data_IF_363146493105
#
_entry.id   IF_363146493105
#
_cell.length_a   1.000
_cell.length_b   1.000
_cell.length_c   1.000
_cell.angle_alpha   90.00
_cell.angle_beta   90.00
_cell.angle_gamma   90.00
#
_symmetry.space_group_name_H-M   'P 1'
#
loop_
_entity.id
_entity.type
_entity.pdbx_description
1 polymer ?
#
# COMPACT_ATOMS: atom_id res chain seq x y z
N UNK A 1 -15.25 39.39 -36.56
CA UNK A 1 -16.07 38.89 -35.40
C UNK A 1 -15.18 38.30 -34.14
N UNK A 2 -15.63 38.73 -32.96
CA UNK A 2 -14.45 38.15 -32.15
C UNK A 2 -15.25 37.62 -31.21
N UNK A 3 -15.04 36.52 -31.02
CA UNK A 3 -15.87 35.08 -29.98
C UNK A 3 -15.09 35.42 -28.69
N UNK A 4 -16.02 35.93 -27.69
CA UNK A 4 -15.78 35.88 -26.25
C UNK A 4 -15.51 34.65 -25.85
N UNK A 5 -14.35 34.20 -25.07
CA UNK A 5 -14.50 32.90 -24.23
C UNK A 5 -14.58 33.32 -22.38
N UNK A 6 -15.60 32.62 -21.88
CA UNK A 6 -15.62 33.05 -20.60
C UNK A 6 -13.93 32.41 -20.08
N UNK A 7 -13.46 33.15 -18.97
CA UNK A 7 -12.39 32.76 -18.63
C UNK A 7 -12.88 32.16 -17.31
N UNK A 8 -12.31 30.89 -17.01
CA UNK A 8 -12.29 30.01 -15.98
C UNK A 8 -11.66 30.45 -14.77
N UNK A 9 -12.57 30.37 -13.64
CA UNK A 9 -12.11 30.75 -11.97
C UNK A 9 -10.71 29.75 -11.81
N UNK A 10 -9.46 30.21 -11.76
CA UNK A 10 -8.39 29.87 -10.96
C UNK A 10 -8.73 28.91 -9.42
N UNK A 11 -8.35 28.04 -8.69
CA UNK A 11 -8.20 27.95 -7.44
C UNK A 11 -7.47 28.78 -6.71
N UNK A 12 -7.13 29.83 -7.29
CA UNK A 12 -6.06 30.99 -6.02
C UNK A 12 -6.95 31.96 -5.63
N UNK A 13 -8.43 31.91 -6.50
CA UNK A 13 -9.55 33.21 -6.29
C UNK A 13 -10.49 32.99 -5.10
N UNK A 14 -10.25 31.14 -4.88
CA UNK A 14 -11.48 30.85 -3.45
C UNK A 14 -10.95 31.37 -2.51
N UNK A 15 -9.35 31.31 -1.95
CA UNK A 15 -9.21 31.67 -0.50
C UNK A 15 -8.75 32.91 0.16
N UNK A 16 -9.67 33.86 -0.96
CA UNK A 16 -10.14 35.78 -0.60
C UNK A 16 -11.32 36.16 -0.09
N UNK A 17 -12.29 35.39 0.40
CA UNK A 17 -13.76 35.77 0.89
C UNK A 17 -14.37 35.26 1.88
N UNK A 18 -13.73 34.73 3.08
CA UNK A 18 -14.35 34.67 4.43
C UNK A 18 -13.88 35.19 5.99
N UNK A 19 -13.56 36.79 5.74
CA UNK A 19 -13.13 37.11 6.93
C UNK A 19 -14.03 38.22 7.53
N UNK A 20 -15.58 37.86 7.89
CA UNK A 20 -16.34 39.02 8.51
C UNK A 20 -17.54 37.90 9.63
N UNK A 21 -16.79 37.61 11.13
CA UNK A 21 -18.66 37.71 11.52
C UNK A 21 -18.45 36.78 12.87
N UNK A 22 -17.37 37.41 14.00
CA UNK A 22 -17.29 36.86 14.99
C UNK A 22 -18.64 37.67 16.06
N UNK A 23 -19.03 37.73 16.65
CA UNK A 23 -20.19 37.82 17.74
C UNK A 23 -20.02 36.18 18.86
N UNK A 24 -19.93 36.41 20.19
CA UNK A 24 -19.87 35.71 20.90
C UNK A 24 -21.06 35.14 21.64
N UNK A 25 -20.99 34.46 22.11
CA UNK A 25 -22.20 33.53 23.26
C UNK A 25 -20.97 33.09 24.43
N UNK A 26 -20.51 34.42 25.53
CA UNK A 26 -20.11 32.93 26.87
C UNK A 26 -21.31 32.37 27.30
N UNK A 27 -21.54 31.33 27.84
CA UNK A 27 -22.02 29.72 28.51
C UNK A 27 -21.39 29.56 29.66
N UNK A 28 -21.86 29.88 31.04
CA UNK A 28 -20.81 29.43 31.83
C UNK A 28 -20.84 28.17 32.46
N UNK A 29 -20.00 27.51 32.84
CA UNK A 29 -19.64 26.03 33.42
C UNK A 29 -20.38 26.11 34.80
N UNK A 30 -21.30 25.24 35.56
CA UNK A 30 -21.52 25.01 36.56
C UNK A 30 -20.95 24.26 37.27
N UNK A 31 -19.79 24.32 38.55
CA UNK A 31 -19.14 23.29 39.05
C UNK A 31 -19.94 22.72 40.33
N UNK A 32 -20.82 21.84 40.29
CA UNK A 32 -21.08 20.70 40.98
C UNK A 32 -20.22 19.95 41.89
N UNK A 33 -19.62 20.15 43.21
CA UNK A 33 -19.05 19.15 43.89
C UNK A 33 -19.89 18.59 44.78
N UNK A 34 -20.11 17.36 44.77
CA UNK A 34 -20.78 16.42 45.87
C UNK A 34 -19.23 15.69 46.16
N UNK A 35 -19.35 15.63 47.93
CA UNK A 35 -18.18 15.25 48.72
C UNK A 35 -19.10 13.60 48.46
N UNK A 36 -17.80 13.03 48.89
CA UNK A 36 -17.73 11.33 48.91
C UNK A 36 -18.72 11.02 49.87
N UNK A 37 -18.44 9.06 49.76
CA UNK A 37 -18.18 8.54 51.09
C UNK A 37 -18.04 7.23 50.22
N UNK A 38 -17.09 6.26 50.77
CA UNK A 38 -17.06 4.60 51.80
C UNK A 38 -17.01 3.70 50.58
N UNK A 39 -15.78 2.74 50.41
CA UNK A 39 -15.20 1.75 49.81
C UNK A 39 -16.17 0.86 49.67
N UNK A 40 -16.63 0.67 48.38
CA UNK A 40 -16.33 -1.25 48.41
C UNK A 40 -15.69 -1.91 47.01
N UNK A 41 -14.51 -2.26 47.23
CA UNK A 41 -13.55 -3.02 45.87
C UNK A 41 -14.20 -3.67 45.21
N UNK A 42 -15.16 -3.48 44.14
CA UNK A 42 -15.92 -4.25 43.30
C UNK A 42 -15.17 -4.52 42.37
N UNK A 43 -14.35 -5.75 42.30
CA UNK A 43 -13.85 -5.92 41.01
C UNK A 43 -14.82 -6.23 40.09
N UNK A 44 -14.57 -5.19 38.88
CA UNK A 44 -15.54 -4.93 37.62
C UNK A 44 -15.04 -6.52 36.54
N UNK A 45 -15.97 -6.77 36.19
CA UNK A 45 -15.48 -7.49 35.47
C UNK A 45 -15.24 -7.34 34.03
N UNK A 46 -14.19 -7.44 32.97
CA UNK A 46 -14.25 -6.81 31.92
C UNK A 46 -14.98 -7.06 30.65
N UNK A 47 -16.02 -8.06 31.07
CA UNK A 47 -17.79 -8.44 29.98
C UNK A 47 -18.22 -7.29 30.39
N UNK A 48 -18.65 -6.00 31.86
CA UNK A 48 -19.43 -5.54 31.41
C UNK A 48 -19.44 -3.90 31.64
N UNK A 49 -18.44 -3.57 30.51
CA UNK A 49 -18.39 -2.56 30.02
C UNK A 49 -19.03 -2.57 28.61
N UNK A 50 -20.82 -2.76 28.35
CA UNK A 50 -21.12 -2.37 27.16
C UNK A 50 -21.11 -0.61 27.24
N UNK A 51 -19.96 -0.28 26.35
CA UNK A 51 -20.38 1.43 26.44
C UNK A 51 -21.09 1.34 25.16
N UNK A 52 -23.01 1.91 25.06
CA UNK A 52 -23.30 1.93 23.96
C UNK A 52 -22.68 3.39 23.47
N UNK A 53 -22.21 3.01 22.58
CA UNK A 53 -21.52 4.08 21.96
C UNK A 53 -22.79 4.24 20.47
N UNK A 54 -23.52 4.94 20.17
CA UNK A 54 -24.30 5.10 19.47
C UNK A 54 -23.70 5.01 17.73
N UNK A 55 -24.02 3.94 17.28
CA UNK A 55 -23.30 3.22 15.81
C UNK A 55 -21.73 2.66 16.05
N UNK A 56 -21.65 1.25 17.19
CA UNK A 56 -21.26 0.40 17.42
C UNK A 56 -21.70 -0.37 17.91
N UNK A 57 -22.21 -1.43 16.72
CA UNK A 57 -22.46 -3.09 16.23
C UNK A 57 -21.07 -3.82 16.99
N UNK A 58 -21.41 -5.05 17.62
CA UNK A 58 -21.00 -5.94 17.98
C UNK A 58 -20.15 -6.90 16.20
N UNK A 59 -18.89 -6.77 16.87
CA UNK A 59 -18.14 -7.16 15.03
C UNK A 59 -18.29 -8.64 14.33
N UNK A 60 -19.28 -9.14 15.10
CA UNK A 60 -20.30 -10.11 14.44
C UNK A 60 -21.41 -9.74 13.48
N UNK A 61 -21.55 -8.83 13.81
CA UNK A 61 -22.82 -7.64 13.19
C UNK A 61 -22.20 -6.41 12.60
N UNK A 62 -20.73 -7.02 11.83
CA UNK A 62 -20.45 -5.14 10.78
C UNK A 62 -21.52 -5.44 10.14
N UNK A 63 -22.80 -4.83 10.22
CA UNK A 63 -23.88 -4.49 8.81
C UNK A 63 -22.98 -3.82 8.07
N UNK A 64 -22.85 -4.12 6.93
CA UNK A 64 -22.32 -3.76 5.93
C UNK A 64 -22.91 -2.09 5.18
N UNK A 65 -24.01 -1.99 6.12
CA UNK A 65 -24.99 -0.85 5.31
C UNK A 65 -24.53 0.18 5.18
N UNK A 66 -23.26 0.84 5.20
CA UNK A 66 -22.57 1.75 4.65
C UNK A 66 -22.06 1.30 3.76
N UNK A 67 -23.21 1.27 3.05
CA UNK A 67 -22.67 0.40 1.27
C UNK A 67 -21.74 1.39 0.55
N UNK A 68 -20.84 1.45 0.44
CA UNK A 68 -19.98 2.15 -0.50
C UNK A 68 -19.71 1.40 -1.77
N UNK A 69 -19.76 1.65 -3.02
CA UNK A 69 -20.27 0.43 -3.84
C UNK A 69 -18.76 -0.52 -4.04
N UNK A 70 -18.17 -0.23 -3.37
CA UNK A 70 -17.03 -1.58 -3.47
C UNK A 70 -17.42 -2.20 -2.23
N UNK A 71 -18.10 -2.49 -1.14
CA UNK A 71 -18.50 -3.38 -0.52
C UNK A 71 -19.54 -4.84 -0.74
N UNK A 72 -20.07 -4.20 -1.55
CA UNK A 72 -21.48 -4.95 -2.18
C UNK A 72 -20.94 -5.90 -2.79
N UNK A 73 -21.05 -7.25 -3.29
CA UNK A 73 -20.92 -8.35 -3.92
C UNK A 73 -18.98 -8.99 -3.70
N UNK A 74 -19.13 -9.43 -4.75
CA UNK A 74 -17.44 -10.50 -4.79
C UNK A 74 -16.68 -10.01 -6.04
N UNK A 75 -15.29 -9.87 -5.69
CA UNK A 75 -14.63 -9.37 -6.45
C UNK A 75 -13.81 -11.13 -7.22
N UNK A 76 -13.65 -11.26 -8.75
CA UNK A 76 -13.18 -12.81 -8.69
C UNK A 76 -11.56 -12.77 -8.68
N UNK A 77 -10.87 -13.84 -7.21
CA UNK A 77 -9.72 -13.28 -6.88
C UNK A 77 -8.78 -14.60 -7.90
N UNK A 78 -9.28 -15.84 -8.89
CA UNK A 78 -9.00 -16.53 -9.16
C UNK A 78 -7.51 -16.40 -9.92
N UNK A 79 -7.69 -15.03 -11.10
CA UNK A 79 -6.48 -14.44 -11.67
C UNK A 79 -5.45 -13.88 -11.03
N UNK A 80 -5.83 -13.23 -9.67
CA UNK A 80 -5.20 -12.28 -8.42
C UNK A 80 -5.60 -11.95 -6.94
N UNK A 81 -5.15 -12.78 -6.38
CA UNK A 81 -5.58 -12.97 -4.97
C UNK A 81 -4.57 -11.77 -3.88
N UNK A 82 -5.45 -10.86 -3.30
CA UNK A 82 -4.67 -10.34 -2.29
C UNK A 82 -4.11 -10.60 -0.86
N UNK A 83 -4.66 -11.55 -0.71
CA UNK A 83 -4.08 -12.72 0.37
C UNK A 83 -3.19 -13.53 0.00
N UNK A 84 -3.30 -13.81 -1.19
CA UNK A 84 -2.65 -14.59 -1.32
C UNK A 84 -0.81 -13.80 -2.03
N UNK A 85 -1.30 -12.73 -2.36
CA UNK A 85 -0.25 -11.80 -2.68
C UNK A 85 0.88 -10.88 -1.88
N UNK A 86 0.09 -10.89 -0.26
CA UNK A 86 0.61 -10.33 0.74
C UNK A 86 2.62 -11.52 1.02
N UNK A 87 1.96 -12.58 0.68
CA UNK A 87 3.02 -13.69 1.21
C UNK A 87 3.95 -14.23 -0.29
N UNK A 88 3.41 -13.59 -1.61
CA UNK A 88 4.27 -13.92 -2.78
C UNK A 88 5.76 -13.15 -2.94
N UNK A 89 6.72 -14.22 -3.08
CA UNK A 89 7.90 -13.59 -3.04
C UNK A 89 8.22 -14.72 -4.46
N UNK A 90 8.81 -13.98 -5.43
CA UNK A 90 9.43 -15.05 -6.49
C UNK A 90 11.37 -14.15 -6.16
N UNK A 91 11.76 -15.74 -5.87
CA UNK A 91 13.40 -15.73 -6.26
C UNK A 91 14.42 -15.93 -7.51
N UNK A 92 13.56 -15.74 -8.32
CA UNK A 92 14.22 -16.07 -9.41
C UNK A 92 14.66 -17.43 -9.63
N UNK A 93 15.27 -18.03 -10.79
CA UNK A 93 16.10 -18.95 -10.93
C UNK A 93 17.24 -18.94 -10.15
N UNK A 94 17.97 -19.91 -9.64
CA UNK A 94 19.06 -19.22 -8.80
C UNK A 94 20.14 -20.35 -9.89
N UNK A 95 21.15 -19.62 -9.79
CA UNK A 95 22.48 -20.66 -10.61
C UNK A 95 24.12 -19.77 -9.86
N UNK A 96 24.85 -20.33 -10.36
CA UNK A 96 26.02 -20.11 -9.71
C UNK A 96 27.14 -18.98 -11.07
N UNK A 97 27.64 -18.04 -11.26
CA UNK A 97 28.75 -17.36 -11.89
C UNK A 97 29.89 -17.89 -11.58
N UNK A 98 31.08 -17.72 -12.53
CA UNK A 98 32.36 -18.56 -12.49
C UNK A 98 32.80 -18.02 -11.59
N UNK A 99 32.84 -16.59 -10.79
CA UNK A 99 33.23 -16.21 -9.96
C UNK A 99 32.37 -16.08 -8.22
N UNK A 100 31.52 -17.54 -8.56
CA UNK A 100 31.02 -17.87 -7.29
C UNK A 100 29.91 -17.11 -6.68
N UNK A 101 29.44 -15.72 -7.30
CA UNK A 101 27.75 -14.84 -6.94
C UNK A 101 26.44 -16.17 -7.28
N UNK A 102 25.90 -15.64 -6.77
CA UNK A 102 24.74 -16.19 -7.37
C UNK A 102 23.83 -15.54 -8.37
N UNK A 103 23.76 -15.93 -9.55
CA UNK A 103 22.98 -15.21 -10.25
C UNK A 103 21.72 -15.78 -10.41
N UNK A 104 20.25 -14.66 -9.96
CA UNK A 104 18.89 -14.90 -10.08
C UNK A 104 18.27 -14.57 -11.81
N UNK A 105 17.55 -15.26 -11.70
CA UNK A 105 16.84 -14.97 -13.38
C UNK A 105 15.51 -14.77 -13.22
N UNK A 106 14.63 -13.92 -13.35
CA UNK A 106 13.43 -13.50 -13.90
C UNK A 106 13.17 -13.70 -15.14
N UNK A 107 11.84 -13.53 -15.20
CA UNK A 107 11.20 -13.47 -16.60
C UNK A 107 9.70 -12.17 -15.91
N UNK A 108 9.89 -11.27 -16.47
CA UNK A 108 8.68 -10.03 -17.00
C UNK A 108 8.25 -9.89 -18.15
N UNK A 109 6.85 -9.92 -18.07
CA UNK A 109 5.91 -9.22 -19.54
C UNK A 109 5.18 -8.62 -19.34
N UNK A 110 5.07 -7.55 -19.87
CA UNK A 110 4.37 -6.40 -20.03
C UNK A 110 2.86 -6.64 -20.86
N UNK A 111 2.23 -7.09 -20.21
CA UNK A 111 0.44 -7.21 -20.51
C UNK A 111 -0.55 -6.08 -20.76
N UNK A 112 -1.25 -5.83 -21.56
CA UNK A 112 -2.39 -5.36 -21.19
C UNK A 112 -3.41 -6.09 -20.95
N UNK A 113 -4.38 -5.69 -19.85
CA UNK A 113 -5.48 -6.21 -19.15
C UNK A 113 -6.83 -5.68 -18.11
N UNK A 114 -7.76 -6.42 -18.09
CA UNK A 114 -8.93 -5.60 -17.47
C UNK A 114 -8.41 -6.55 -15.97
N UNK A 115 -8.22 -5.83 -14.73
CA UNK A 115 -8.57 -6.29 -13.59
C UNK A 115 -9.59 -5.56 -13.00
N UNK A 116 -10.13 -6.62 -11.85
CA UNK A 116 -11.08 -5.95 -11.01
C UNK A 116 -10.61 -5.77 -9.80
N UNK A 117 -10.85 -4.46 -9.65
CA UNK A 117 -10.44 -3.81 -8.46
C UNK A 117 -11.46 -3.14 -7.22
N UNK A 118 -12.78 -3.48 -7.64
CA UNK A 118 -13.74 -3.77 -6.50
C UNK A 118 -14.97 -4.43 -7.47
N UNK A 119 -15.99 -4.93 -6.51
CA UNK A 119 -16.74 -6.00 -7.16
C UNK A 119 -17.88 -5.41 -8.26
N UNK A 120 -17.60 -6.03 -9.55
CA UNK A 120 -17.75 -5.58 -10.88
C UNK A 120 -17.09 -4.30 -11.43
N UNK A 121 -16.16 -3.63 -10.80
CA UNK A 121 -15.61 -2.40 -11.54
C UNK A 121 -14.30 -3.07 -11.95
N UNK A 122 -14.27 -2.84 -12.99
CA UNK A 122 -12.71 -3.80 -14.11
C UNK A 122 -12.43 -1.93 -14.58
N UNK A 123 -10.80 -1.92 -14.66
CA UNK A 123 -9.55 -1.00 -14.62
C UNK A 123 -9.18 -1.71 -15.49
N UNK A 124 -8.97 -1.00 -16.77
CA UNK A 124 -7.99 -1.49 -18.09
C UNK A 124 -6.73 -1.39 -17.64
N UNK A 125 -6.00 -1.89 -17.12
CA UNK A 125 -4.85 -2.32 -16.42
C UNK A 125 -3.63 -2.00 -17.62
N UNK A 126 -1.77 -1.92 -17.40
CA UNK A 126 -0.98 -2.62 -17.95
C UNK A 126 -0.26 -2.89 -16.87
N UNK A 127 0.23 -4.19 -16.84
CA UNK A 127 0.29 -4.64 -16.28
C UNK A 127 1.92 -5.57 -16.26
N UNK A 128 2.52 -6.00 -15.06
CA UNK A 128 3.29 -7.12 -15.42
C UNK A 128 3.48 -8.27 -14.70
N UNK A 129 3.53 -9.21 -15.77
CA UNK A 129 3.41 -11.03 -15.59
C UNK A 129 1.15 -11.09 -15.25
N UNK A 130 0.55 -9.81 -15.83
CA UNK A 130 -0.91 -9.78 -15.62
C UNK A 130 -1.45 -9.86 -14.42
N UNK A 131 -1.17 -9.21 -13.64
CA UNK A 131 -1.34 -8.61 -12.25
C UNK A 131 -0.97 -6.95 -11.98
N UNK A 132 -1.67 -6.60 -10.80
CA UNK A 132 -1.14 -5.35 -10.45
C UNK A 132 -1.09 -5.73 -9.07
N UNK A 133 -0.42 -5.33 -8.19
CA UNK A 133 1.37 -4.70 -8.55
C UNK A 133 1.49 -6.44 -9.49
N UNK A 134 2.74 -5.77 -10.01
CA UNK A 134 3.46 -7.25 -10.80
C UNK A 134 4.41 -7.49 -9.56
N UNK A 135 4.96 -8.46 -10.01
CA UNK A 135 5.59 -9.78 -9.05
C UNK A 135 6.72 -8.98 -8.11
N UNK A 136 6.18 -9.25 -6.71
CA UNK A 136 7.76 -9.31 -5.64
C UNK A 136 8.80 -9.70 -6.29
N UNK A 137 9.55 -9.24 -6.66
CA UNK A 137 11.06 -9.84 -6.73
C UNK A 137 11.80 -9.59 -5.36
N UNK A 138 13.01 -10.74 -5.27
CA UNK A 138 13.43 -10.86 -4.13
C UNK A 138 14.90 -11.59 -4.55
N UNK A 139 16.15 -10.61 -4.10
CA UNK A 139 17.07 -11.12 -3.97
C UNK A 139 17.94 -10.63 -2.89
N UNK A 140 19.49 -11.17 -2.65
CA UNK A 140 20.40 -10.95 -1.62
C UNK A 140 21.46 -10.01 -2.17
N UNK A 141 21.87 -9.00 -1.15
CA UNK A 141 22.29 -8.27 -1.65
C UNK A 141 24.04 -8.58 -2.06
N UNK A 142 24.57 -8.69 -3.34
CA UNK A 142 25.67 -9.29 -4.03
C UNK A 142 25.53 -10.05 -4.75
N UNK A 143 24.26 -10.92 -5.05
CA UNK A 143 23.36 -11.25 -5.92
C UNK A 143 23.63 -10.61 -7.59
N UNK A 144 23.71 -11.23 -8.54
CA UNK A 144 23.15 -10.50 -9.66
C UNK A 144 22.40 -10.87 -10.19
N UNK A 145 21.05 -10.09 -10.48
CA UNK A 145 19.96 -10.67 -11.01
C UNK A 145 20.19 -10.02 -12.80
N UNK A 146 19.47 -10.95 -13.25
CA UNK A 146 19.23 -10.93 -14.90
C UNK A 146 17.69 -10.98 -14.97
N UNK A 147 17.09 -9.80 -15.39
CA UNK A 147 15.22 -9.90 -15.74
C UNK A 147 15.37 -9.67 -17.35
N UNK A 148 14.86 -10.80 -17.70
CA UNK A 148 14.17 -10.94 -19.01
C UNK A 148 13.12 -10.34 -19.14
N UNK A 149 13.05 -8.67 -19.84
CA UNK A 149 11.84 -7.91 -19.96
C UNK A 149 11.23 -8.03 -21.30
N UNK A 150 10.06 -8.58 -21.47
CA UNK A 150 9.67 -8.92 -22.94
C UNK A 150 8.49 -8.04 -22.83
N UNK A 151 8.04 -6.86 -24.00
CA UNK A 151 7.00 -6.49 -23.98
C UNK A 151 5.81 -7.09 -25.22
N UNK A 152 4.67 -7.57 -24.77
CA UNK A 152 3.34 -7.81 -25.38
C UNK A 152 2.70 -7.08 -25.11
N UNK A 153 2.79 -6.06 -23.98
CA UNK A 153 1.70 -5.14 -24.60
C UNK A 153 1.40 -4.23 -25.52
N UNK A 154 0.50 -3.14 -25.85
CA UNK A 154 -0.20 -2.55 -26.82
C UNK A 154 0.87 -0.80 -26.97
N UNK A 155 2.25 -0.96 -25.69
CA UNK A 155 2.62 0.41 -25.59
C UNK A 155 4.10 0.22 -25.97
N UNK A 156 5.07 1.35 -25.77
CA UNK A 156 6.16 1.00 -25.17
C UNK A 156 6.30 0.89 -23.66
N UNK A 157 7.04 0.38 -22.96
CA UNK A 157 7.60 0.07 -21.69
C UNK A 157 9.06 -0.32 -21.45
N UNK A 158 8.84 0.22 -20.04
CA UNK A 158 10.42 -0.15 -19.30
C UNK A 158 10.41 -1.00 -18.41
N UNK A 159 11.52 -1.22 -17.47
CA UNK A 159 11.67 -1.49 -16.47
C UNK A 159 12.55 -0.32 -15.61
N UNK A 160 12.37 0.63 -14.52
CA UNK A 160 13.10 1.09 -13.85
C UNK A 160 13.25 0.54 -12.15
N UNK A 161 14.25 0.27 -11.87
CA UNK A 161 14.75 -0.23 -10.50
C UNK A 161 14.97 0.65 -9.77
N UNK A 162 14.79 0.80 -8.76
CA UNK A 162 15.04 1.79 -7.67
C UNK A 162 16.74 1.21 -7.08
N UNK A 163 17.07 1.73 -6.50
CA UNK A 163 18.81 1.14 -5.82
C UNK A 163 19.58 1.58 -6.71
N UNK A 164 20.99 0.87 -6.84
CA UNK A 164 22.17 1.60 -7.23
C UNK A 164 22.48 0.31 -7.73
N UNK A 165 22.54 0.43 -9.65
CA UNK A 165 22.60 -0.24 -10.78
C UNK A 165 23.75 0.74 -11.86
N UNK A 166 23.73 0.39 -12.76
CA UNK A 166 24.54 0.88 -13.67
C UNK A 166 23.62 1.70 -14.73
N UNK A 167 23.79 2.77 -15.06
CA UNK A 167 22.95 3.89 -15.92
C UNK A 167 22.43 3.25 -17.20
N UNK A 168 23.32 2.29 -17.62
CA UNK A 168 22.60 1.50 -18.77
C UNK A 168 21.93 0.66 -18.85
N UNK A 169 21.15 0.24 -17.55
CA UNK A 169 20.53 -0.61 -16.89
C UNK A 169 18.92 -0.24 -15.84
N UNK A 170 19.33 1.23 -16.39
CA UNK A 170 18.27 2.17 -15.67
C UNK A 170 17.04 2.49 -15.94
N UNK A 171 16.46 1.52 -17.37
CA UNK A 171 15.16 1.30 -17.91
C UNK A 171 14.07 2.69 -18.28
N UNK A 172 15.06 4.17 -18.08
CA UNK A 172 14.94 5.37 -18.53
C UNK A 172 15.15 5.39 -20.43
N UNK A 173 15.92 5.02 -20.57
CA UNK A 173 16.23 5.44 -21.90
C UNK A 173 16.19 3.56 -22.95
N UNK A 174 15.79 2.64 -21.85
CA UNK A 174 15.90 1.25 -22.90
C UNK A 174 14.25 0.87 -22.69
N UNK A 175 14.00 1.65 -23.72
CA UNK A 175 12.64 1.79 -23.78
C UNK A 175 11.82 0.61 -25.18
N UNK A 176 11.19 -0.31 -24.61
CA UNK A 176 10.92 -1.53 -25.60
C UNK A 176 10.02 -1.47 -25.83
N UNK A 177 9.98 -1.63 -26.97
CA UNK A 177 8.07 -1.66 -28.45
C UNK A 177 8.09 -2.95 -27.94
N UNK A 178 6.29 -3.06 -28.41
CA UNK A 178 5.57 -4.07 -28.38
C UNK A 178 6.58 -5.29 -29.39
N UNK A 179 6.45 -5.99 -28.54
CA UNK A 179 6.84 -7.66 -29.40
C UNK A 179 8.79 -7.59 -29.78
N UNK A 180 9.54 -6.33 -28.52
CA UNK A 180 10.63 -6.75 -28.17
C UNK A 180 10.65 -7.04 -26.73
N UNK A 181 12.19 -7.16 -26.66
CA UNK A 181 12.90 -7.55 -25.12
C UNK A 181 13.85 -6.99 -24.87
N UNK A 182 14.24 -7.05 -23.89
CA UNK A 182 15.30 -6.06 -23.22
C UNK A 182 16.12 -7.19 -21.85
N UNK A 183 17.33 -6.99 -22.09
CA UNK A 183 17.55 -7.86 -20.80
C UNK A 183 18.61 -6.75 -19.38
N UNK A 184 17.75 -6.38 -18.30
CA UNK A 184 18.70 -6.38 -17.56
C UNK A 184 19.19 -6.79 -16.66
N UNK A 185 20.66 -6.85 -16.51
CA UNK A 185 21.44 -7.08 -15.88
C UNK A 185 22.94 -6.31 -14.92
N UNK A 186 22.38 -6.55 -13.52
CA UNK A 186 22.79 -5.97 -12.63
C UNK A 186 23.09 -6.75 -10.98
N UNK A 187 24.62 -6.05 -10.59
CA UNK A 187 24.80 -6.95 -8.88
C UNK A 187 23.66 -5.63 -8.18
N UNK A 188 23.02 -6.64 -7.67
CA UNK A 188 21.99 -5.69 -6.69
C UNK A 188 22.58 -5.14 -4.91
N UNK A 189 22.67 -4.27 -4.76
CA UNK A 189 23.00 -2.95 -3.69
C UNK A 189 22.14 -1.51 -3.56
N UNK A 190 22.37 -1.59 -2.32
CA UNK A 190 22.04 -1.34 -1.05
C UNK A 190 20.88 -2.53 -0.74
N UNK A 191 21.31 -3.41 0.15
CA UNK A 191 20.15 -4.25 0.74
C UNK A 191 18.85 -2.96 1.24
N UNK A 192 17.73 -3.93 1.35
CA UNK A 192 16.45 -2.80 2.00
C UNK A 192 15.25 -2.99 1.10
N UNK A 193 14.34 -2.85 1.12
CA UNK A 193 13.25 -2.67 0.25
C UNK A 193 13.54 -1.34 -0.51
N UNK A 194 13.01 -1.54 -1.60
CA UNK A 194 13.30 -0.80 -3.08
C UNK A 194 11.83 -1.85 -4.14
N UNK A 195 11.58 -0.89 -5.29
CA UNK A 195 10.55 -0.75 -6.19
C UNK A 195 11.05 -0.85 -7.46
N UNK A 196 10.12 -1.10 -8.23
CA UNK A 196 10.65 -1.24 -9.64
C UNK A 196 8.96 -0.51 -10.37
N UNK A 197 9.09 0.29 -11.66
CA UNK A 197 8.37 0.66 -12.24
C UNK A 197 8.55 0.97 -13.84
N UNK A 198 7.56 1.30 -14.61
CA UNK A 198 7.60 1.61 -16.02
C UNK A 198 7.90 3.34 -16.06
N UNK A 199 9.34 3.44 -17.05
CA UNK A 199 9.90 4.96 -17.16
C UNK A 199 9.48 5.40 -18.50
N UNK A 200 8.68 4.33 -19.36
CA UNK A 200 8.09 5.70 -20.45
C UNK A 200 7.20 6.66 -20.28
N UNK A 201 7.56 7.22 -21.45
CA UNK A 201 6.29 8.60 -21.68
C UNK A 201 5.22 8.49 -21.83
N UNK A 202 4.45 9.13 -21.48
CA UNK A 202 4.12 9.83 -19.83
C UNK A 202 3.84 9.52 -18.65
N UNK A 203 4.86 9.20 -17.72
CA UNK A 203 5.24 8.51 -16.91
C UNK A 203 4.28 8.39 -15.64
N UNK A 204 3.34 9.46 -15.52
CA UNK A 204 2.04 9.52 -14.72
C UNK A 204 1.13 8.30 -15.44
N UNK A 205 0.92 8.70 -16.59
CA UNK A 205 -0.15 7.18 -17.10
C UNK A 205 0.72 5.63 -17.10
N UNK A 206 1.78 5.18 -17.04
CA UNK A 206 2.34 4.02 -17.11
C UNK A 206 2.18 3.51 -15.46
N UNK A 207 2.39 4.35 -14.52
CA UNK A 207 2.33 4.08 -13.15
C UNK A 207 0.76 4.11 -12.76
N UNK A 208 -0.50 5.21 -13.23
CA UNK A 208 -1.52 5.05 -12.94
C UNK A 208 -1.86 3.80 -13.43
N UNK A 209 -1.67 2.85 -14.65
CA UNK A 209 -2.41 1.92 -15.26
C UNK A 209 -1.41 0.43 -14.92
N UNK A 210 -0.61 0.64 -13.57
CA UNK A 210 -0.54 -0.72 -12.74
C UNK A 210 1.43 -0.85 -13.20
N UNK A 211 2.04 -0.49 -14.16
CA UNK A 211 2.83 -0.83 -14.10
C UNK A 211 4.32 -0.68 -12.91
N UNK A 212 3.84 -1.21 -12.23
CA UNK A 212 4.81 -1.21 -10.92
C UNK A 212 4.78 -2.59 -10.24
N UNK A 213 5.67 -2.70 -8.98
CA UNK A 213 6.38 -4.01 -8.21
C UNK A 213 7.15 -3.60 -7.25
N UNK A 214 7.37 -4.27 -5.84
CA UNK A 214 7.98 -4.53 -5.15
C UNK A 214 9.33 -5.03 -5.67
N UNK A 215 10.28 -4.91 -5.34
CA UNK A 215 11.97 -5.08 -4.99
C UNK A 215 12.52 -5.09 -3.79
N UNK A 216 12.79 -6.45 -3.08
CA UNK A 216 13.19 -6.32 -1.79
C UNK A 216 15.08 -7.48 -1.83
N UNK A 217 16.03 -6.53 -1.12
CA UNK A 217 17.07 -6.72 -1.50
C UNK A 217 17.45 -7.14 0.05
N UNK A 218 17.52 -8.77 0.44
CA UNK A 218 17.64 -9.31 1.85
C UNK A 218 19.21 -8.76 1.94
N UNK A 219 19.47 -8.40 3.58
CA UNK A 219 20.93 -8.49 3.94
C UNK A 219 21.46 -9.82 3.77
N UNK A 220 22.94 -10.10 3.23
CA UNK A 220 23.60 -11.53 3.04
C UNK A 220 22.96 -12.15 4.27
N UNK A 221 23.55 -11.98 5.60
CA UNK A 221 22.87 -12.60 6.95
C UNK A 221 21.66 -12.97 7.14
N UNK A 222 20.60 -12.47 6.46
CA UNK A 222 18.92 -12.19 6.26
C UNK A 222 18.78 -11.21 7.57
N UNK A 223 17.20 -11.58 7.71
CA UNK A 223 16.62 -10.34 8.77
C UNK A 223 16.31 -11.63 9.77
N UNK A 224 16.16 -10.82 10.52
CA UNK A 224 14.95 -11.98 11.78
C UNK A 224 13.95 -12.23 11.72
N UNK A 225 13.98 -13.55 11.90
CA UNK A 225 12.51 -14.50 11.25
C UNK A 225 11.68 -13.01 11.81
N UNK A 226 9.95 -13.40 10.57
CA UNK A 226 9.11 -12.42 11.33
C UNK A 226 7.86 -13.61 10.03
N UNK A 227 6.81 -12.78 10.16
CA UNK A 227 5.78 -13.12 9.10
C UNK A 227 5.91 -11.90 8.01
N UNK A 228 6.42 -12.49 7.04
CA UNK A 228 6.62 -11.09 5.96
C UNK A 228 5.58 -11.32 5.30
N UNK A 229 4.66 -9.99 4.88
CA UNK A 229 3.83 -9.32 4.10
C UNK A 229 4.18 -8.31 3.04
N UNK A 230 3.63 -8.24 1.61
CA UNK A 230 3.62 -7.21 1.11
C UNK A 230 2.72 -6.34 0.91
N UNK A 231 2.68 -5.09 1.09
CA UNK A 231 1.57 -4.07 0.58
C UNK A 231 2.05 -3.06 -0.18
N UNK A 232 1.42 -3.07 -1.56
CA UNK A 232 1.47 -1.68 -2.21
C UNK A 232 0.36 -1.41 -2.44
N UNK A 233 0.47 0.46 -1.95
CA UNK A 233 -0.46 1.23 -2.03
C UNK A 233 -0.80 1.33 -3.50
N UNK A 234 -2.08 1.43 -3.93
CA UNK A 234 -2.91 1.77 -4.92
C UNK A 234 -3.97 2.85 -5.03
N UNK A 235 -3.77 3.33 -6.27
CA UNK A 235 -4.66 4.25 -6.78
C UNK A 235 -5.29 4.07 -7.81
N UNK A 236 -6.76 4.16 -8.27
CA UNK A 236 -7.51 3.52 -9.48
C UNK A 236 -8.48 5.13 -9.93
N UNK A 237 -7.88 5.81 -10.74
CA UNK A 237 -8.93 6.63 -11.50
C UNK A 237 -9.43 6.14 -12.81
N UNK A 238 -10.92 5.34 -12.44
CA UNK A 238 -11.87 4.84 -13.49
C UNK A 238 -12.21 5.69 -14.39
N UNK A 239 -12.19 7.11 -14.26
CA UNK A 239 -12.82 7.91 -15.65
C UNK A 239 -11.64 8.24 -15.87
N UNK A 240 -9.91 8.14 -15.59
CA UNK A 240 -8.91 8.95 -15.82
C UNK A 240 -8.99 10.48 -16.53
N UNK A 241 -9.48 11.04 -15.36
CA UNK A 241 -9.60 12.41 -14.81
C UNK A 241 -8.66 12.73 -14.21
N UNK A 242 -7.42 12.10 -13.80
CA UNK A 242 -6.44 12.26 -12.51
C UNK A 242 -7.13 12.33 -11.14
N UNK A 243 -8.48 11.72 -11.01
CA UNK A 243 -8.86 11.85 -9.62
C UNK A 243 -9.07 10.35 -9.57
N UNK A 244 -8.52 9.86 -7.85
CA UNK A 244 -8.49 8.33 -7.78
C UNK A 244 -10.32 8.19 -7.56
N UNK A 245 -10.43 7.30 -7.79
CA UNK A 245 -12.42 6.93 -7.58
C UNK A 245 -12.17 5.71 -6.09
N UNK A 246 -11.36 4.66 -6.53
CA UNK A 246 -10.52 3.47 -5.31
C UNK A 246 -9.64 3.82 -5.20
N UNK A 247 -9.09 3.35 -3.75
CA UNK A 247 -7.52 3.37 -3.41
C UNK A 247 -7.64 1.91 -2.85
N UNK A 248 -6.40 1.19 -2.63
CA UNK A 248 -5.90 -0.07 -2.13
C UNK A 248 -4.84 -0.90 -1.54
N UNK A 249 -4.80 -1.45 -1.02
CA UNK A 249 -3.99 -2.58 -0.46
C UNK A 249 -3.78 -3.85 -1.62
N UNK A 250 -3.14 -3.66 -2.38
CA UNK A 250 -2.74 -4.46 -3.53
C UNK A 250 -3.91 -4.93 -4.72
N UNK A 251 -4.61 -3.75 -4.82
CA UNK A 251 -5.51 -4.19 -6.29
C UNK A 251 -6.53 -3.85 -5.54
N UNK A 252 -7.27 -5.09 -4.85
CA UNK A 252 -8.80 -4.62 -4.23
C UNK A 252 -8.92 -3.92 -3.28
N UNK A 253 -9.79 -2.85 -3.44
CA UNK A 253 -10.63 -2.13 -2.29
C UNK A 253 -11.07 -2.94 -1.60
N UNK A 254 -11.27 -2.37 -0.11
CA UNK A 254 -11.96 -3.34 0.99
C UNK A 254 -12.30 -4.51 0.90
N UNK A 255 -10.41 -5.28 0.31
CA UNK A 255 -10.77 -6.50 0.28
C UNK A 255 -10.34 -7.44 1.79
N UNK A 256 -8.94 -6.46 2.52
CA UNK A 256 -8.95 -6.64 4.11
C UNK A 256 -10.03 -6.25 5.00
N UNK A 257 -11.26 -5.94 4.68
CA UNK A 257 -11.97 -5.13 5.30
C UNK A 257 -12.93 -6.63 5.48
N UNK A 258 -12.96 -7.32 4.11
CA UNK A 258 -13.92 -8.46 3.97
C UNK A 258 -13.31 -9.84 4.71
N UNK A 259 -12.13 -9.42 4.23
CA UNK A 259 -11.29 -10.77 4.24
C UNK A 259 -9.98 -10.03 5.45
N UNK A 260 -10.56 -10.42 6.39
CA UNK A 260 -8.86 -10.00 7.76
C UNK A 260 -7.86 -10.67 7.33
N UNK A 261 -7.00 -10.06 7.38
CA UNK A 261 -5.60 -11.00 7.44
C UNK A 261 -5.40 -12.06 8.84
N UNK A 262 -5.23 -13.02 9.15
CA UNK A 262 -4.92 -13.60 10.39
C UNK A 262 -3.71 -13.38 10.48
N UNK A 263 -3.16 -13.30 11.80
CA UNK A 263 -1.83 -13.12 12.44
C UNK A 263 -2.04 -13.94 13.93
N UNK A 264 -0.82 -14.27 14.18
CA UNK A 264 -0.63 -14.80 15.75
C UNK A 264 -0.21 -13.92 16.75
N UNK A 265 -0.73 -14.15 17.89
CA UNK A 265 -0.24 -13.07 18.86
C UNK A 265 0.97 -13.68 19.31
N UNK A 266 1.71 -12.50 19.37
CA UNK A 266 3.27 -12.42 19.96
C UNK A 266 3.89 -12.69 18.62
N UNK A 267 3.86 -12.79 17.51
CA UNK A 267 4.47 -13.61 16.27
C UNK A 267 5.06 -11.89 15.53
N UNK A 268 6.26 -11.63 15.67
CA UNK A 268 6.53 -10.81 14.86
C UNK A 268 5.87 -10.59 13.63
N UNK A 269 5.44 -9.40 13.01
CA UNK A 269 4.81 -9.03 11.75
C UNK A 269 5.96 -8.01 10.91
N UNK A 270 6.47 -8.37 9.98
CA UNK A 270 7.27 -7.63 8.83
C UNK A 270 5.91 -6.99 7.78
N UNK A 271 5.75 -6.10 7.30
CA UNK A 271 5.11 -5.32 6.82
C UNK A 271 6.13 -4.83 5.14
N UNK A 272 6.52 -4.99 4.11
CA UNK A 272 7.00 -4.30 3.49
C UNK A 272 6.35 -3.31 2.27
N UNK A 273 5.76 -2.04 2.81
CA UNK A 273 5.02 -1.14 2.67
C UNK A 273 5.48 -0.25 1.71
N UNK A 274 4.87 -0.13 0.11
CA UNK A 274 5.44 1.01 -0.65
C UNK A 274 3.99 1.45 -1.12
N UNK A 275 4.59 2.98 -1.51
CA UNK A 275 3.09 3.79 -2.09
C UNK A 275 3.63 4.11 -3.53
N UNK A 276 2.80 3.17 -3.93
CA UNK A 276 2.27 3.42 -5.93
C UNK A 276 1.46 4.37 -6.04
N UNK A 277 0.55 4.95 -5.12
CA UNK A 277 -0.37 5.70 -5.46
C UNK A 277 -0.20 6.83 -6.30
N UNK A 278 -0.65 6.81 -7.76
CA UNK A 278 -0.79 8.30 -8.57
C UNK A 278 -1.54 8.90 -8.37
N UNK A 279 -1.59 10.14 -8.89
CA UNK A 279 -2.60 11.50 -9.29
C UNK A 279 -2.60 12.57 -7.22
N UNK A 280 -2.25 11.43 -6.25
CA UNK A 280 -1.94 12.38 -4.64
C UNK A 280 -0.92 12.26 -4.21
N UNK A 281 -0.29 13.06 -3.53
CA UNK A 281 0.51 14.01 -3.25
C UNK A 281 1.55 12.75 -2.23
N UNK A 282 0.51 12.25 -1.14
CA UNK A 282 1.01 11.69 -0.06
C UNK A 282 -0.38 10.40 -0.10
N UNK A 283 0.46 9.53 0.55
CA UNK A 283 -0.47 8.45 1.07
C UNK A 283 -0.04 8.10 2.74
N UNK A 284 -0.91 7.28 3.72
CA UNK A 284 -0.19 6.95 5.14
C UNK A 284 -1.07 5.61 5.26
N UNK A 285 -0.22 5.38 6.18
CA UNK A 285 -0.11 3.94 6.96
C UNK A 285 -0.65 4.39 8.30
N UNK A 286 -2.02 4.15 9.22
CA UNK A 286 -2.08 4.08 10.50
C UNK A 286 -2.41 2.36 11.07
N UNK A 287 -2.03 2.17 11.76
CA UNK A 287 -2.43 0.79 12.73
C UNK A 287 -3.02 1.33 13.75
N UNK A 288 -4.25 0.74 14.24
CA UNK A 288 -5.10 0.85 15.58
C UNK A 288 -4.43 -0.18 16.90
N UNK A 289 -5.10 0.60 17.89
CA UNK A 289 -4.28 -0.18 18.89
C UNK A 289 -3.07 -0.84 19.57
N UNK A 290 -2.18 -0.58 18.38
CA UNK A 290 -0.62 -0.85 18.31
C UNK A 290 0.18 0.13 17.97
N UNK A 291 1.60 0.21 18.03
CA UNK A 291 2.59 0.99 17.45
C UNK A 291 3.29 -0.20 16.50
N UNK A 292 3.91 0.51 15.55
CA UNK A 292 5.62 -0.36 14.89
C UNK A 292 6.63 0.42 14.87
N UNK A 293 7.53 -0.20 14.38
CA UNK A 293 8.82 0.06 14.08
C UNK A 293 9.14 0.33 12.54
N UNK A 294 9.52 1.15 12.28
CA UNK A 294 9.58 2.32 10.81
C UNK A 294 11.17 2.07 10.37
N UNK A 295 11.63 1.00 9.37
CA UNK A 295 12.88 1.10 8.87
C UNK A 295 12.43 1.93 7.71
N UNK A 296 13.17 3.09 8.00
CA UNK A 296 13.27 3.99 6.64
C UNK A 296 13.88 3.35 5.24
N UNK A 297 13.03 2.82 3.91
CA UNK A 297 13.98 2.07 2.91
C UNK A 297 14.47 0.66 3.95
N UNK A 298 14.24 0.56 5.09
CA UNK A 298 14.87 -0.82 5.52
C UNK A 298 16.43 -1.22 4.76
N UNK A 299 17.00 -0.16 5.09
CA UNK A 299 18.66 -0.12 4.52
C UNK A 299 19.60 -0.34 5.80
N UNK A 300 19.07 0.13 6.79
CA UNK A 300 19.56 -0.49 8.04
C UNK A 300 18.29 -0.75 9.63
N UNK A 301 18.97 -1.84 10.25
CA UNK A 301 17.98 -2.27 11.30
C UNK A 301 18.76 -1.97 12.65
N UNK A 302 19.78 -0.97 12.03
CA UNK A 302 20.27 -0.35 13.86
C UNK A 302 18.90 1.19 14.15
N UNK A 303 18.52 1.51 13.51
CA UNK A 303 17.63 2.46 13.50
C UNK A 303 16.35 2.36 13.33
N UNK A 304 15.34 2.96 13.86
CA UNK A 304 13.74 2.86 13.71
C UNK A 304 13.23 3.87 14.35
N UNK A 305 12.02 4.37 13.52
CA UNK A 305 11.49 5.18 14.23
C UNK A 305 9.81 4.53 15.13
N UNK A 306 9.52 4.45 16.08
CA UNK A 306 8.38 3.96 16.89
C UNK A 306 7.17 5.11 16.70
N UNK A 307 5.95 4.19 15.94
CA UNK A 307 4.78 5.72 15.95
C UNK A 307 3.63 4.45 15.42
N UNK A 308 2.65 4.72 15.47
CA UNK A 308 1.36 4.25 15.00
C UNK A 308 0.65 4.52 13.35
N UNK A 309 1.68 5.89 12.85
CA UNK A 309 1.03 6.73 11.85
C UNK A 309 2.76 7.02 10.99
N UNK A 310 2.37 6.13 9.58
CA UNK A 310 3.09 7.10 8.53
C UNK A 310 3.02 8.09 7.29
N UNK A 311 3.56 8.77 6.87
CA UNK A 311 2.99 9.49 5.64
C UNK A 311 3.77 9.30 4.68
N UNK A 312 3.82 8.82 3.21
CA UNK A 312 4.65 8.24 2.17
C UNK A 312 4.50 9.39 1.22
N UNK A 313 5.49 9.87 0.38
CA UNK A 313 4.98 10.52 -0.58
C UNK A 313 5.18 8.78 -2.29
N UNK A 314 5.21 9.36 -3.10
CA UNK A 314 4.81 8.45 -4.59
C UNK A 314 6.40 8.12 -4.14
N UNK A 315 6.57 6.79 -4.68
CA UNK A 315 7.76 5.80 -4.69
C UNK A 315 8.74 5.92 -3.23
N UNK A 316 8.01 6.43 -2.11
CA UNK A 316 8.61 6.28 -1.07
C UNK A 316 7.93 4.64 -0.56
N UNK A 317 8.76 4.13 0.36
CA UNK A 317 8.58 2.50 1.33
C UNK A 317 9.62 2.44 2.30
N UNK A 318 9.18 1.50 2.93
CA UNK A 318 8.79 1.48 4.22
C UNK A 318 8.79 -0.24 5.06
N UNK A 319 9.82 -0.11 5.55
CA UNK A 319 9.83 -1.63 6.77
C UNK A 319 9.01 -1.44 7.49
N UNK A 320 8.00 -2.14 8.06
CA UNK A 320 6.95 -1.90 8.87
C UNK A 320 7.11 -2.86 10.27
N UNK A 321 7.31 -3.23 11.81
CA UNK A 321 7.79 -4.47 12.30
C UNK A 321 6.79 -3.68 13.59
N UNK A 322 5.91 -5.13 13.67
CA UNK A 322 4.96 -4.70 14.91
C UNK A 322 5.18 -6.50 15.15
N UNK A 323 3.94 -6.52 16.63
CA UNK A 323 3.49 -7.28 17.55
C UNK A 323 2.36 -7.48 18.26
N UNK A 324 1.11 -8.20 17.99
CA UNK A 324 0.10 -7.59 18.60
C UNK A 324 0.08 -8.53 19.48
N UNK A 325 -0.81 -7.87 20.41
CA UNK A 325 -0.07 -8.63 22.37
C UNK A 325 -1.38 -9.37 22.64
N UNK A 326 -2.37 -9.13 21.95
CA UNK A 326 -3.69 -10.00 22.57
C UNK A 326 -4.89 -10.63 21.01
N UNK A 327 -5.54 -11.21 21.70
CA UNK A 327 -6.48 -11.73 20.53
C UNK A 327 -7.50 -10.37 20.05
N UNK A 328 -7.77 -10.38 18.92
CA UNK A 328 -8.60 -9.20 18.42
C UNK A 328 -8.59 -8.92 17.15
N UNK A 329 -9.42 -7.75 16.63
CA UNK A 329 -9.32 -6.84 15.27
C UNK A 329 -8.87 -5.73 15.83
N UNK A 330 -7.73 -5.57 14.63
CA UNK A 330 -6.84 -4.52 14.96
C UNK A 330 -7.17 -3.83 13.45
N UNK A 331 -7.68 -2.50 13.62
CA UNK A 331 -7.42 -1.68 11.98
C UNK A 331 -6.35 -1.22 11.75
N UNK A 332 -6.28 -1.28 10.11
CA UNK A 332 -5.19 -0.44 9.71
C UNK A 332 -5.82 0.60 8.27
N UNK A 333 -5.39 1.15 8.03
CA UNK A 333 -6.26 1.76 7.04
C UNK A 333 -4.86 3.28 6.62
N UNK A 334 -5.08 3.81 5.92
CA UNK A 334 -4.90 5.36 5.26
C UNK A 334 -5.91 6.10 6.16
N UNK A 335 -4.71 7.19 6.46
CA UNK A 335 -5.13 8.49 7.91
C UNK A 335 -5.79 9.57 7.11
N UNK A 336 -5.66 9.65 5.75
CA UNK A 336 -6.82 10.59 4.94
C UNK A 336 -8.22 9.75 4.83
N UNK A 337 -8.84 10.50 5.37
CA UNK A 337 -10.27 9.60 5.53
C UNK A 337 -11.11 9.31 4.31
N UNK A 338 -10.55 10.13 3.65
CA UNK A 338 -11.12 10.13 2.07
C UNK A 338 -10.75 8.45 0.92
N UNK A 339 -9.21 8.02 1.67
CA UNK A 339 -8.61 7.24 1.55
C UNK A 339 -9.09 5.81 1.51
N UNK A 340 -9.35 5.78 3.42
CA UNK A 340 -9.78 4.95 3.68
C UNK A 340 -11.90 4.44 3.25
N UNK A 341 -12.31 5.72 2.99
CA UNK A 341 -13.48 5.58 2.83
C UNK A 341 -13.58 5.32 1.47
N UNK A 342 -12.82 5.10 0.20
CA UNK A 342 -12.24 4.77 -1.07
C UNK A 342 -11.83 3.39 -0.96
N UNK A 343 -11.75 2.89 0.04
CA UNK A 343 -11.27 0.63 0.14
C UNK A 343 -9.63 0.73 0.21
N UNK A 344 -8.88 2.03 0.99
CA UNK A 344 -7.29 1.65 1.51
C UNK A 344 -8.19 1.65 3.12
N UNK A 345 -8.62 0.53 3.55
CA UNK A 345 -8.72 -0.06 5.12
C UNK A 345 -8.26 -1.44 4.91
N UNK A 346 -7.83 -2.25 6.26
CA UNK A 346 -8.09 -3.00 6.44
C UNK A 346 -8.00 -3.71 8.09
N UNK A 347 -8.19 -5.10 8.42
CA UNK A 347 -7.51 -6.00 9.57
C UNK A 347 -6.92 -6.65 10.04
N UNK A 348 -6.49 -6.66 10.39
CA UNK A 348 -5.55 -7.67 11.20
C UNK A 348 -6.12 -8.52 12.49
N UNK A 349 -6.71 -9.89 11.93
CA UNK A 349 -7.46 -10.99 13.20
C UNK A 349 -6.52 -11.68 13.42
N UNK A 350 -5.53 -10.65 14.47
CA UNK A 350 -4.60 -11.96 15.66
C UNK A 350 -5.79 -12.87 16.77
N UNK A 351 -5.17 -13.92 16.60
CA UNK A 351 -5.41 -15.29 17.05
C UNK A 351 -4.54 -16.03 18.03
N UNK A 352 -4.88 -17.01 18.81
CA UNK A 352 -3.71 -17.59 19.71
C UNK A 352 -2.85 -18.40 18.91
N UNK A 353 -1.28 -18.29 19.54
CA UNK A 353 -1.18 -19.26 19.09
C UNK A 353 -0.99 -20.67 18.75
#
# INVERSE_FOLDING_TARGET
MRSNRPSGISRRGMLRGSALGAAGLAGAASVVAVGGRDGASAKASANDLKLDVPGYTDIDDFDHSHETAGTVGEVDTTAFDPMVFLESFDYGRQSKLADGRTLREYEVIAVDKDIEIAPGVFFPAWTYNGQVPGPTIRATAGDVVRIRFNNAGSHPHSIHFHGIHPTNMDGVFEIVKPGNEFTYEFEVHPWGLHLYHCHAVPLKRHIHKGLYGTFIIDPPEGRPPAREMVMVMNGFSTEFNGENTFYAVNTVAFHHVKYPIPVRVGELQRIYLTNLTEFDLINSFHLHADMFRVYRTGTTMDHYELTDTIMLCQGERHILEFTLPAPGMYMFHAHQSEFAELGWMGFFKAVEA
#
